data_IF_558122457870
#
_entry.id   IF_558122457870
#
_cell.length_a   1.000
_cell.length_b   1.000
_cell.length_c   1.000
_cell.angle_alpha   90.00
_cell.angle_beta   90.00
_cell.angle_gamma   90.00
#
_symmetry.space_group_name_H-M   'P 1'
#
loop_
_entity.id
_entity.type
_entity.pdbx_description
1 polymer ?
#
# COMPACT_ATOMS: atom_id res chain seq x y z
N UNK A 1 -22.91 -26.68 -15.58
CA UNK A 1 -22.02 -27.22 -14.66
C UNK A 1 -21.07 -25.91 -14.96
N UNK A 2 -20.83 -24.75 -14.05
CA UNK A 2 -20.00 -23.50 -14.20
C UNK A 2 -19.09 -23.63 -13.59
N UNK A 3 -17.92 -23.82 -14.09
CA UNK A 3 -16.36 -22.73 -13.74
C UNK A 3 -16.40 -22.49 -12.18
N UNK A 4 -15.20 -23.50 -11.55
CA UNK A 4 -14.70 -23.13 -10.47
C UNK A 4 -14.08 -21.74 -10.48
N UNK A 5 -14.41 -21.00 -9.22
CA UNK A 5 -13.90 -19.83 -9.05
C UNK A 5 -12.46 -19.89 -8.38
N UNK A 6 -11.23 -19.74 -9.80
CA UNK A 6 -9.71 -20.09 -9.33
C UNK A 6 -9.72 -18.70 -8.50
N UNK A 7 -9.23 -19.20 -7.28
CA UNK A 7 -8.37 -18.61 -6.51
C UNK A 7 -7.22 -17.94 -7.21
N UNK A 8 -6.76 -16.49 -7.30
CA UNK A 8 -5.77 -16.04 -8.11
C UNK A 8 -4.61 -16.46 -6.95
N UNK A 9 -3.82 -17.09 -7.13
CA UNK A 9 -2.10 -16.92 -6.57
C UNK A 9 -2.11 -15.44 -6.07
N UNK A 10 -2.32 -15.38 -4.74
CA UNK A 10 -1.73 -13.89 -4.58
C UNK A 10 -0.18 -14.09 -4.46
N UNK A 11 0.45 -13.53 -5.74
CA UNK A 11 1.98 -13.33 -5.87
C UNK A 11 2.50 -11.92 -5.21
N UNK A 12 3.40 -12.38 -4.42
CA UNK A 12 4.33 -11.68 -3.25
C UNK A 12 5.11 -10.74 -4.08
N UNK A 13 5.26 -9.15 -3.96
CA UNK A 13 5.87 -8.40 -4.95
C UNK A 13 6.52 -8.11 -3.67
N UNK A 14 7.93 -7.49 -3.87
CA UNK A 14 8.55 -7.11 -3.13
C UNK A 14 9.63 -5.92 -3.70
N UNK A 15 9.11 -4.60 -2.68
CA UNK A 15 9.25 -3.20 -3.50
C UNK A 15 10.52 -2.51 -1.91
N UNK A 16 11.35 -2.15 -2.28
CA UNK A 16 12.88 -1.64 -1.46
C UNK A 16 12.93 -0.36 -1.48
N UNK A 17 12.92 0.24 -0.30
CA UNK A 17 12.94 2.14 -0.13
C UNK A 17 13.93 2.45 0.75
N UNK A 18 14.80 3.12 -0.19
CA UNK A 18 15.92 3.66 0.61
C UNK A 18 16.45 5.20 0.84
N UNK A 19 16.82 5.67 1.82
CA UNK A 19 17.08 6.77 2.17
C UNK A 19 15.61 7.66 2.61
N UNK A 20 15.32 6.77 3.26
CA UNK A 20 13.33 7.84 3.87
C UNK A 20 13.95 7.90 5.46
N UNK A 21 14.04 9.14 5.76
CA UNK A 21 14.16 9.99 6.73
C UNK A 21 13.57 9.16 8.04
N UNK A 22 14.42 9.43 9.43
CA UNK A 22 13.06 9.67 10.59
C UNK A 22 12.00 10.15 10.68
N UNK A 23 10.96 9.41 11.01
CA UNK A 23 9.54 10.05 10.42
C UNK A 23 8.60 9.00 10.36
N UNK A 24 7.08 9.75 10.95
CA UNK A 24 6.06 9.28 10.73
C UNK A 24 5.68 8.82 8.97
N UNK A 25 5.31 7.86 8.57
CA UNK A 25 4.74 7.50 7.30
C UNK A 25 3.08 6.94 7.52
N UNK A 26 2.77 6.93 6.73
CA UNK A 26 1.29 6.07 5.77
C UNK A 26 2.20 5.50 4.75
N UNK A 27 2.02 3.98 4.63
CA UNK A 27 2.27 3.12 3.53
C UNK A 27 0.67 2.58 3.13
N UNK A 28 0.43 2.53 2.12
CA UNK A 28 -0.23 1.39 1.32
C UNK A 28 -0.05 1.01 0.13
N UNK A 29 -0.59 -0.04 -0.52
CA UNK A 29 -0.30 -1.03 -1.37
C UNK A 29 -2.03 -0.72 -2.49
N UNK A 30 -1.63 -0.06 -3.47
CA UNK A 30 -3.09 0.07 -4.61
C UNK A 30 -2.36 -0.87 -5.77
N UNK A 31 -3.76 -1.55 -6.04
CA UNK A 31 -3.37 -2.23 -7.15
C UNK A 31 -3.97 -1.34 -8.82
N UNK A 32 -4.24 0.07 -8.75
CA UNK A 32 -4.48 1.16 -9.31
C UNK A 32 -4.80 2.53 -8.95
N UNK A 33 -4.07 3.17 -9.25
CA UNK A 33 -4.32 4.57 -8.77
C UNK A 33 -3.90 5.68 -10.34
N UNK A 34 -4.38 6.48 -10.70
CA UNK A 34 -4.51 7.69 -11.34
C UNK A 34 -2.91 8.53 -10.50
N UNK A 35 -2.48 9.12 -11.88
CA UNK A 35 -1.68 9.99 -11.54
C UNK A 35 -1.96 11.72 -10.82
N UNK A 36 -3.32 12.44 -11.39
CA UNK A 36 -4.05 13.20 -10.57
C UNK A 36 -4.46 12.86 -9.62
N UNK A 37 -4.60 11.35 -8.92
CA UNK A 37 -5.24 11.11 -7.70
C UNK A 37 -4.16 11.19 -6.66
N UNK A 38 -3.38 11.32 -6.96
CA UNK A 38 -2.05 11.41 -6.09
C UNK A 38 -1.68 13.32 -5.53
N UNK A 39 -2.23 13.99 -5.92
CA UNK A 39 -2.83 15.53 -5.82
C UNK A 39 -4.19 15.75 -5.26
N UNK A 40 -4.42 14.59 -5.24
CA UNK A 40 -6.05 14.99 -4.58
C UNK A 40 -5.90 14.42 -3.25
N UNK A 41 -6.45 15.84 -2.55
CA UNK A 41 -6.33 15.56 -0.74
C UNK A 41 -7.43 14.58 -0.27
N UNK A 42 -8.78 14.51 -0.81
CA UNK A 42 -9.58 13.12 -0.77
C UNK A 42 -9.60 11.95 -0.72
N UNK A 43 -8.65 11.79 -1.82
CA UNK A 43 -8.34 10.62 -2.18
C UNK A 43 -7.05 10.01 -0.76
N UNK A 44 -6.28 11.10 -1.33
CA UNK A 44 -5.32 10.88 0.15
C UNK A 44 -5.36 10.11 1.44
N UNK A 45 -6.68 11.61 1.85
CA UNK A 45 -7.64 10.87 3.38
C UNK A 45 -8.12 9.54 3.64
N UNK A 46 -9.00 9.14 1.84
CA UNK A 46 -9.66 7.97 2.02
C UNK A 46 -8.37 6.82 1.88
N UNK A 47 -7.52 6.74 1.17
CA UNK A 47 -6.36 5.65 0.99
C UNK A 47 -5.39 5.51 2.70
N UNK A 48 -5.28 7.03 3.37
CA UNK A 48 -4.74 6.69 4.75
C UNK A 48 -5.79 6.12 5.91
N UNK A 49 -6.97 6.16 5.51
CA UNK A 49 -7.51 5.54 6.17
C UNK A 49 -7.29 3.51 6.22
N UNK A 50 -6.87 3.18 5.22
CA UNK A 50 -6.51 1.87 4.94
C UNK A 50 -5.27 1.43 5.60
N UNK A 51 -4.08 2.58 5.43
CA UNK A 51 -2.68 2.76 5.40
C UNK A 51 -2.56 2.07 6.62
N UNK A 52 -1.15 1.51 6.43
CA UNK A 52 -0.65 0.86 7.63
C UNK A 52 0.68 2.36 8.14
N UNK A 53 0.26 2.91 9.34
CA UNK A 53 1.37 4.16 9.95
C UNK A 53 2.86 3.00 10.52
N UNK A 54 3.65 3.77 10.00
CA UNK A 54 4.82 2.89 10.30
C UNK A 54 5.71 4.54 10.75
N UNK A 55 7.05 4.27 11.63
CA UNK A 55 7.22 4.98 12.07
C UNK A 55 9.22 4.62 12.15
N UNK A 56 10.04 4.90 10.51
CA UNK A 56 11.58 4.05 10.94
C UNK A 56 12.30 4.82 11.77
N UNK A 57 12.84 4.54 12.44
CA UNK A 57 13.82 5.40 13.61
C UNK A 57 15.89 5.31 12.51
N UNK A 58 16.39 6.16 12.56
CA UNK A 58 17.81 6.09 12.21
C UNK A 58 18.46 5.60 11.59
N UNK A 59 18.47 4.86 10.05
CA UNK A 59 19.20 4.09 9.60
C UNK A 59 17.98 2.73 10.02
N UNK A 60 17.24 2.41 10.58
CA UNK A 60 16.37 1.43 10.90
C UNK A 60 16.05 0.30 9.38
N UNK A 61 16.11 -0.63 9.27
CA UNK A 61 15.81 -1.82 8.38
C UNK A 61 14.34 -2.08 8.82
N UNK A 62 13.07 -1.85 8.11
CA UNK A 62 12.03 -2.28 8.44
C UNK A 62 11.32 -2.84 6.95
N UNK A 63 10.76 -3.91 7.85
CA UNK A 63 9.81 -4.97 6.28
C UNK A 63 8.72 -5.20 6.58
N UNK A 64 7.58 -4.69 6.07
CA UNK A 64 6.01 -4.55 6.42
C UNK A 64 5.32 -5.23 5.14
N UNK A 65 4.93 -6.64 5.38
CA UNK A 65 4.03 -7.45 4.73
C UNK A 65 2.81 -6.43 4.71
N UNK A 66 1.76 -6.14 3.32
CA UNK A 66 1.27 -5.72 2.88
C UNK A 66 -0.10 -6.36 2.76
N UNK A 67 -1.37 -5.90 2.51
CA UNK A 67 -2.27 -6.72 2.09
C UNK A 67 -2.63 -5.19 1.36
N UNK A 68 -3.63 -6.12 -0.03
CA UNK A 68 -3.38 -4.68 -1.04
C UNK A 68 -5.03 -4.33 -0.38
N UNK A 69 -5.15 -2.96 -0.10
CA UNK A 69 -6.41 -2.46 0.06
C UNK A 69 -7.26 -2.38 -1.06
N UNK A 70 -8.58 -3.80 -1.21
CA UNK A 70 -9.41 -3.17 -2.37
C UNK A 70 -9.62 -1.94 -2.06
N UNK A 71 -9.63 -1.17 -3.04
CA UNK A 71 -10.67 0.07 -3.34
C UNK A 71 -11.99 -0.89 -4.04
N UNK A 72 -12.92 -1.11 -3.28
CA UNK A 72 -14.15 -1.16 -3.84
C UNK A 72 -14.88 -0.06 -4.52
N UNK A 73 -14.47 0.30 -5.70
CA UNK A 73 -14.89 1.39 -6.72
C UNK A 73 -16.70 1.20 -6.61
#
# INVERSE_FOLDING_TARGET
MARGAGRRAAERVQHDFTGVPPGDYFIAALTEVDQRDLGDTSFLEQVSASALKITPGEGEKKTQDLRLAIGDR
#
